data_IF_094762568086
#
_entry.id   IF_094762568086
#
_cell.length_a   1.000
_cell.length_b   1.000
_cell.length_c   1.000
_cell.angle_alpha   90.00
_cell.angle_beta   90.00
_cell.angle_gamma   90.00
#
_symmetry.space_group_name_H-M   'P 1'
#
loop_
_entity.id
_entity.type
_entity.pdbx_description
1 polymer ?
#
# COMPACT_ATOMS: atom_id res chain seq x y z
N UNK A 1 19.34 11.88 20.27
CA UNK A 1 19.40 11.06 18.66
C UNK A 1 19.68 9.76 19.16
N UNK A 2 19.09 8.93 19.60
CA UNK A 2 18.84 7.37 19.35
C UNK A 2 18.81 6.93 17.96
N UNK A 3 20.03 6.92 16.95
CA UNK A 3 19.44 5.84 16.02
C UNK A 3 19.39 4.86 16.52
N UNK A 4 18.35 3.88 16.43
CA UNK A 4 17.96 2.63 16.32
C UNK A 4 18.85 2.03 14.92
N UNK A 5 19.37 1.04 15.22
CA UNK A 5 19.79 0.46 14.41
C UNK A 5 19.39 -0.49 14.56
N UNK A 6 18.66 -0.59 13.22
CA UNK A 6 17.78 -2.16 12.82
C UNK A 6 18.63 -3.03 11.57
N UNK A 7 18.46 -4.12 11.97
CA UNK A 7 18.82 -4.88 11.08
C UNK A 7 17.77 -5.34 9.92
N UNK A 8 17.48 -5.46 9.01
CA UNK A 8 16.77 -5.84 7.99
C UNK A 8 17.39 -7.10 7.28
N UNK A 9 16.57 -8.17 7.35
CA UNK A 9 16.51 -9.42 6.62
C UNK A 9 15.78 -9.75 5.35
N UNK A 10 15.85 -9.37 4.57
CA UNK A 10 14.83 -9.80 3.13
C UNK A 10 15.51 -10.93 2.58
N UNK A 11 14.01 -11.78 2.63
CA UNK A 11 13.32 -13.06 2.06
C UNK A 11 12.80 -12.91 0.56
N UNK A 12 13.59 -12.82 -0.10
CA UNK A 12 12.73 -12.84 -1.74
C UNK A 12 12.59 -14.03 -1.99
N UNK A 13 11.04 -14.45 -2.57
CA UNK A 13 10.60 -15.41 -2.91
C UNK A 13 9.77 -15.67 -3.72
N UNK A 14 10.64 -16.78 -5.34
CA UNK A 14 9.63 -16.71 -6.46
C UNK A 14 7.93 -16.65 -6.66
N UNK A 15 7.82 -16.05 -7.57
CA UNK A 15 5.92 -15.77 -7.37
C UNK A 15 5.29 -17.63 -8.52
N UNK A 16 6.64 -18.30 -8.78
CA UNK A 16 5.85 -19.65 -9.54
C UNK A 16 4.78 -20.42 -8.38
N UNK A 17 4.44 -21.04 -8.50
CA UNK A 17 3.64 -22.36 -8.19
C UNK A 17 4.15 -23.32 -7.50
N UNK A 18 5.03 -23.57 -8.11
CA UNK A 18 6.40 -24.59 -7.79
C UNK A 18 6.64 -24.37 -6.91
N UNK A 19 7.05 -23.35 -5.85
CA UNK A 19 7.94 -22.57 -4.77
C UNK A 19 6.81 -22.53 -3.56
N UNK A 20 5.99 -23.46 -3.56
CA UNK A 20 4.55 -22.87 -2.28
C UNK A 20 5.37 -23.58 -0.70
N UNK A 21 6.68 -24.22 -1.23
CA UNK A 21 6.57 -25.27 0.16
C UNK A 21 7.82 -24.06 0.60
N UNK A 22 8.55 -23.37 -0.38
CA UNK A 22 9.69 -22.14 -0.03
C UNK A 22 8.93 -21.29 0.67
N UNK A 23 7.88 -20.67 -0.07
CA UNK A 23 6.99 -19.79 0.34
C UNK A 23 6.51 -20.07 2.31
N UNK A 24 5.87 -20.89 2.35
CA UNK A 24 5.53 -21.96 3.55
C UNK A 24 6.68 -21.78 4.36
N UNK A 25 7.97 -22.37 4.36
CA UNK A 25 8.70 -22.42 5.16
C UNK A 25 9.20 -20.77 5.92
N UNK A 26 9.44 -20.09 4.89
CA UNK A 26 10.08 -18.59 5.15
C UNK A 26 8.38 -17.60 5.96
N UNK A 27 7.39 -18.40 5.86
CA UNK A 27 6.39 -17.35 6.24
C UNK A 27 6.57 -17.95 8.17
N UNK A 28 6.63 -18.95 8.16
CA UNK A 28 7.36 -19.22 9.65
C UNK A 28 8.17 -18.54 10.63
N UNK A 29 9.11 -17.73 9.66
CA UNK A 29 9.87 -17.24 10.13
C UNK A 29 10.06 -15.32 10.21
N UNK A 30 8.95 -14.87 9.35
CA UNK A 30 8.86 -13.51 8.84
C UNK A 30 8.20 -12.94 10.25
N UNK A 31 8.48 -11.66 9.90
CA UNK A 31 8.18 -10.84 11.31
C UNK A 31 6.79 -10.12 10.17
N UNK A 32 7.17 -9.70 9.10
CA UNK A 32 5.84 -9.15 8.38
C UNK A 32 6.44 -9.48 6.82
N UNK A 33 5.31 -9.19 5.90
CA UNK A 33 5.55 -9.67 4.66
C UNK A 33 5.15 -8.54 3.60
N UNK A 34 6.20 -8.36 2.39
CA UNK A 34 5.32 -7.56 1.12
C UNK A 34 4.67 -8.18 0.14
N UNK A 35 3.29 -7.80 -0.03
CA UNK A 35 2.99 -8.64 -1.08
C UNK A 35 2.46 -7.87 -2.39
N UNK A 36 3.25 -8.37 -3.72
CA UNK A 36 3.06 -7.44 -4.93
C UNK A 36 2.10 -7.43 -5.45
N UNK A 37 1.04 -6.64 -6.21
CA UNK A 37 0.52 -7.19 -6.78
C UNK A 37 0.72 -6.71 -8.34
N UNK A 38 0.13 -7.27 -9.39
CA UNK A 38 0.06 -6.61 -10.36
C UNK A 38 -1.04 -5.54 -10.57
N UNK A 39 -0.37 -4.25 -11.25
CA UNK A 39 -1.51 -3.23 -11.04
C UNK A 39 -2.41 -3.79 -12.70
N UNK A 40 -2.50 -4.28 -13.55
CA UNK A 40 -3.07 -5.06 -14.49
C UNK A 40 -3.77 -6.18 -14.54
N UNK A 41 -3.49 -7.43 -14.15
CA UNK A 41 -3.77 -8.51 -13.64
C UNK A 41 -4.25 -8.53 -12.25
N UNK A 42 -4.31 -7.44 -11.27
CA UNK A 42 -5.05 -7.74 -10.27
C UNK A 42 -4.55 -8.79 -9.12
N UNK A 43 -5.57 -9.57 -8.58
CA UNK A 43 -5.22 -10.69 -7.87
C UNK A 43 -5.28 -12.14 -8.49
N UNK A 44 -4.53 -12.43 -8.45
CA UNK A 44 -4.51 -14.21 -9.30
C UNK A 44 -4.57 -15.17 -8.51
N UNK A 45 -4.89 -16.77 -8.95
CA UNK A 45 -4.92 -17.38 -7.90
C UNK A 45 -3.85 -17.64 -6.97
N UNK A 46 -2.36 -17.64 -7.72
CA UNK A 46 -1.43 -17.40 -6.79
C UNK A 46 -0.96 -16.83 -5.69
N UNK A 47 -1.73 -15.03 -5.63
CA UNK A 47 -1.81 -14.44 -4.91
C UNK A 47 -2.50 -14.94 -3.89
N UNK A 48 -3.91 -15.35 -3.97
CA UNK A 48 -4.61 -16.33 -3.30
C UNK A 48 -4.27 -17.64 -2.11
N UNK A 49 -3.39 -18.04 -2.78
CA UNK A 49 -2.64 -19.49 -2.09
C UNK A 49 -1.90 -18.74 -1.13
N UNK A 50 -1.11 -17.67 -1.02
CA UNK A 50 0.23 -17.43 -0.87
C UNK A 50 -0.47 -16.49 0.15
N UNK A 51 -1.73 -16.13 -0.15
CA UNK A 51 -2.40 -14.75 0.99
C UNK A 51 -2.98 -15.60 2.42
N UNK A 52 -3.53 -17.44 1.99
CA UNK A 52 -4.40 -17.99 2.87
C UNK A 52 -3.07 -18.49 3.53
N UNK A 53 -1.94 -19.10 3.41
CA UNK A 53 -0.92 -19.14 3.94
C UNK A 53 -0.41 -18.05 5.09
N UNK A 54 0.31 -16.81 4.70
CA UNK A 54 0.23 -15.55 5.54
C UNK A 54 -0.79 -15.67 6.61
N UNK A 55 -2.11 -15.92 6.47
CA UNK A 55 -3.35 -16.01 6.88
C UNK A 55 -2.92 -17.00 8.11
N UNK A 56 -2.52 -18.12 7.92
CA UNK A 56 -2.20 -19.38 8.68
C UNK A 56 -1.06 -18.93 9.55
N UNK A 57 -0.54 -18.28 9.24
CA UNK A 57 1.02 -18.44 10.16
C UNK A 57 0.81 -16.45 10.32
N UNK A 58 -0.42 -15.39 10.48
CA UNK A 58 -0.63 -14.61 11.16
C UNK A 58 0.56 -13.47 10.46
N UNK A 59 1.05 -13.82 9.68
CA UNK A 59 1.62 -12.68 9.13
C UNK A 59 1.28 -11.35 8.65
N UNK A 60 1.79 -10.62 9.35
CA UNK A 60 1.42 -8.91 8.88
C UNK A 60 1.92 -8.58 7.13
N UNK A 61 0.91 -7.67 6.61
CA UNK A 61 1.13 -7.61 5.62
C UNK A 61 1.08 -6.10 4.90
N UNK A 62 1.81 -5.52 4.02
CA UNK A 62 1.66 -4.32 3.11
C UNK A 62 1.82 -4.71 1.82
N UNK A 63 0.41 -4.71 1.03
CA UNK A 63 0.62 -4.35 -0.11
C UNK A 63 1.14 -3.51 -1.25
N UNK A 64 1.41 -3.82 -2.11
CA UNK A 64 2.00 -3.63 -3.35
C UNK A 64 1.67 -3.36 -4.37
N UNK A 65 1.13 -2.30 -4.75
CA UNK A 65 0.83 -2.50 -6.83
C UNK A 65 1.77 -2.03 -7.20
N UNK A 66 2.47 -3.09 -8.47
CA UNK A 66 3.66 -2.91 -9.42
C UNK A 66 3.05 -2.82 -10.60
N UNK A 67 3.83 -1.90 -11.46
CA UNK A 67 3.81 -1.80 -12.86
C UNK A 67 2.36 -1.12 -13.69
N UNK A 68 2.20 0.17 -12.15
CA UNK A 68 1.57 0.87 -12.31
C UNK A 68 1.53 1.71 -13.88
N UNK A 69 3.08 1.84 -14.48
CA UNK A 69 3.31 2.57 -16.04
C UNK A 69 2.54 1.57 -17.31
N UNK A 70 2.48 0.43 -16.79
CA UNK A 70 2.07 -0.70 -18.01
C UNK A 70 0.41 -0.33 -18.11
N UNK A 71 0.27 -0.51 -19.97
CA UNK A 71 -1.59 -0.71 -20.50
C UNK A 71 -2.47 -1.70 -19.24
N UNK A 72 -3.54 -0.45 -19.08
CA UNK A 72 -4.19 -1.36 -18.57
C UNK A 72 -4.74 -1.79 -17.24
N UNK A 73 -3.42 -0.73 -16.25
CA UNK A 73 -3.02 -0.24 -15.43
C UNK A 73 -4.03 0.50 -13.97
N UNK A 74 -5.06 -0.18 -13.53
CA UNK A 74 -5.66 0.04 -12.47
C UNK A 74 -5.71 -0.19 -10.89
N UNK A 75 -5.29 0.97 -10.28
CA UNK A 75 -4.86 0.68 -8.50
C UNK A 75 -6.47 0.24 -8.23
N UNK A 76 -7.16 1.28 -8.34
CA UNK A 76 -8.86 0.96 -7.68
C UNK A 76 -9.24 -0.55 -7.65
N UNK A 77 -9.43 -0.39 -8.77
CA UNK A 77 -9.26 -1.92 -9.18
C UNK A 77 -9.03 -3.20 -8.50
N UNK A 78 -7.40 -2.78 -8.42
CA UNK A 78 -6.43 -4.36 -7.66
C UNK A 78 -6.93 -4.48 -5.83
N UNK A 79 -7.43 -2.99 -5.38
CA UNK A 79 -7.78 -2.27 -4.00
C UNK A 79 -9.40 -3.35 -3.97
N UNK A 80 -10.20 -3.02 -4.82
CA UNK A 80 -11.29 -4.23 -4.86
C UNK A 80 -10.95 -5.34 -4.99
N UNK A 81 -10.34 -5.92 -5.74
CA UNK A 81 -10.25 -7.42 -5.71
C UNK A 81 -9.76 -7.84 -4.43
N UNK A 82 -8.72 -7.28 -4.11
CA UNK A 82 -7.97 -7.68 -2.60
C UNK A 82 -9.27 -7.39 -1.50
N UNK A 83 -9.93 -6.47 -1.54
CA UNK A 83 -11.37 -7.18 -0.74
C UNK A 83 -12.26 -8.23 -1.24
N UNK A 84 -12.47 -8.23 -2.32
CA UNK A 84 -13.65 -9.08 -2.56
C UNK A 84 -13.09 -10.42 -2.58
N UNK A 85 -11.73 -10.90 -3.40
CA UNK A 85 -11.13 -12.28 -3.56
C UNK A 85 -10.36 -12.88 -2.43
N UNK A 86 -9.43 -11.67 -1.36
CA UNK A 86 -9.02 -12.17 -0.44
C UNK A 86 -9.46 -11.99 1.25
N UNK A 87 -10.65 -11.77 0.90
CA UNK A 87 -11.63 -11.53 2.08
C UNK A 87 -10.89 -10.09 2.97
N UNK A 88 -9.97 -9.34 2.27
CA UNK A 88 -9.64 -8.48 3.20
C UNK A 88 -9.79 -7.14 3.64
N UNK A 89 -9.53 -6.22 4.56
CA UNK A 89 -9.49 -4.94 4.69
C UNK A 89 -8.56 -4.04 4.25
N UNK A 90 -8.63 -3.47 2.67
CA UNK A 90 -7.34 -3.07 2.40
C UNK A 90 -7.61 -1.21 3.15
N UNK A 91 -6.62 -0.76 3.01
CA UNK A 91 -6.47 0.53 3.62
C UNK A 91 -5.32 0.97 2.85
N UNK A 92 -5.46 1.91 1.46
CA UNK A 92 -4.99 1.97 1.03
C UNK A 92 -3.70 3.30 1.75
N UNK A 93 -2.55 3.34 2.24
CA UNK A 93 -1.74 4.55 2.23
C UNK A 93 -1.11 5.27 1.05
N UNK A 94 -1.15 4.79 -0.17
CA UNK A 94 -0.76 5.93 -1.58
C UNK A 94 -2.11 5.62 -2.18
N UNK A 95 -2.13 6.83 -3.34
CA UNK A 95 -2.71 7.01 -4.60
C UNK A 95 -2.45 7.21 -5.40
N UNK A 96 -2.23 6.85 -6.63
CA UNK A 96 -1.37 7.14 -7.61
C UNK A 96 -1.96 8.60 -8.36
N UNK A 97 -0.73 9.39 -8.83
CA UNK A 97 -0.74 10.21 -9.90
C UNK A 97 -0.77 9.76 -11.39
N UNK A 98 -2.01 9.53 -11.83
CA UNK A 98 -1.69 9.12 -13.03
C UNK A 98 -1.76 7.45 -13.12
N UNK A 99 -1.89 7.30 -14.40
CA UNK A 99 -1.55 5.67 -15.02
C UNK A 99 -0.98 5.34 -15.83
N UNK A 100 -0.30 4.12 -16.70
CA UNK A 100 0.21 3.77 -17.86
C UNK A 100 0.87 4.62 -18.07
N UNK A 101 0.84 5.16 -19.17
CA UNK A 101 2.36 5.86 -19.70
C UNK A 101 1.80 7.62 -18.84
N UNK A 102 1.06 7.89 -18.52
CA UNK A 102 0.60 8.88 -18.07
C UNK A 102 0.85 8.86 -16.19
N UNK A 103 1.47 7.50 -15.84
CA UNK A 103 1.81 7.23 -14.15
C UNK A 103 3.04 8.73 -13.79
N UNK A 104 3.11 9.55 -12.68
CA UNK A 104 4.05 10.15 -12.56
C UNK A 104 4.40 10.07 -11.07
N UNK A 105 3.27 9.70 -10.16
CA UNK A 105 3.97 9.82 -8.76
C UNK A 105 2.46 9.35 -8.23
N UNK A 106 2.84 9.69 -6.48
CA UNK A 106 1.52 9.06 -5.97
C UNK A 106 1.23 10.37 -4.86
N UNK A 107 0.36 10.35 -4.51
CA UNK A 107 -0.08 11.13 -2.60
C UNK A 107 -0.14 10.42 -2.04
N UNK A 108 1.04 10.80 -0.58
CA UNK A 108 1.06 10.35 0.26
C UNK A 108 -0.52 10.83 1.40
N UNK A 109 -1.08 9.53 1.59
CA UNK A 109 -2.20 9.90 2.34
C UNK A 109 -1.64 9.88 4.20
N UNK A 110 -0.39 9.42 4.03
CA UNK A 110 -0.21 9.84 5.78
C UNK A 110 -0.28 11.26 5.86
N UNK A 111 0.92 12.37 5.03
CA UNK A 111 1.32 13.31 5.03
C UNK A 111 0.62 14.22 4.42
N UNK A 112 -0.16 13.60 3.47
CA UNK A 112 -1.15 14.53 2.84
C UNK A 112 -0.71 15.22 1.78
N UNK A 113 0.69 14.76 1.05
CA UNK A 113 1.62 15.56 0.10
C UNK A 113 1.55 14.53 -1.38
N UNK A 114 1.43 15.43 -2.69
CA UNK A 114 1.72 14.52 -4.01
C UNK A 114 3.32 14.97 -3.71
N UNK A 115 4.00 13.57 -4.57
CA UNK A 115 5.21 13.33 -4.37
C UNK A 115 5.11 12.43 -5.92
N UNK A 116 6.06 13.53 -6.63
CA UNK A 116 6.72 13.64 -8.06
C UNK A 116 7.92 12.64 -8.41
N UNK A 117 8.17 11.68 -8.97
CA UNK A 117 9.19 12.05 -9.62
C UNK A 117 9.94 12.61 -10.67
N UNK A 118 11.30 12.55 -10.52
CA UNK A 118 12.18 13.19 -11.79
C UNK A 118 12.41 12.16 -12.77
N UNK A 119 11.88 11.97 -14.10
CA UNK A 119 11.88 11.56 -14.78
C UNK A 119 13.71 10.95 -15.34
N UNK A 120 14.48 12.29 -15.31
CA UNK A 120 15.63 12.74 -15.50
C UNK A 120 16.83 11.86 -15.10
N UNK A 121 16.50 11.31 -13.79
CA UNK A 121 16.90 10.67 -12.84
C UNK A 121 16.65 9.03 -12.74
N UNK A 122 15.94 8.79 -13.45
CA UNK A 122 15.43 7.53 -13.59
C UNK A 122 14.50 7.40 -11.62
N UNK A 123 14.27 8.79 -11.38
CA UNK A 123 13.11 8.47 -10.10
C UNK A 123 13.94 8.06 -9.00
N UNK A 124 15.27 8.89 -8.85
CA UNK A 124 16.42 8.70 -7.43
C UNK A 124 15.93 10.29 -6.80
N UNK A 125 15.44 11.28 -7.62
CA UNK A 125 14.51 12.20 -6.96
C UNK A 125 13.68 12.33 -6.89
N UNK A 126 12.88 13.75 -6.12
CA UNK A 126 11.45 13.41 -6.12
C UNK A 126 11.28 14.87 -5.98
N UNK A 127 9.64 15.69 -6.16
CA UNK A 127 9.49 16.55 -5.98
C UNK A 127 7.88 16.40 -4.90
N UNK A 128 7.83 17.38 -4.09
CA UNK A 128 6.36 17.52 -3.36
C UNK A 128 5.90 18.44 -4.01
N UNK A 129 4.85 18.40 -4.77
CA UNK A 129 3.67 19.11 -5.21
C UNK A 129 2.59 19.20 -4.70
N UNK A 130 1.88 20.06 -5.25
CA UNK A 130 0.35 20.26 -4.59
C UNK A 130 -0.38 19.35 -5.15
N UNK A 131 -1.57 18.48 -4.50
CA UNK A 131 -2.00 17.44 -4.59
C UNK A 131 -3.21 18.27 -6.20
N UNK A 132 -3.05 16.93 -7.27
CA UNK A 132 -3.76 17.67 -8.23
C UNK A 132 -5.28 17.61 -8.16
N UNK A 133 -5.67 18.75 -9.00
CA UNK A 133 -7.02 19.04 -8.69
C UNK A 133 -8.34 18.03 -9.04
N UNK A 134 -8.06 16.88 -9.84
CA UNK A 134 -8.67 16.02 -10.52
C UNK A 134 -8.81 15.23 -9.52
N UNK A 135 -7.72 14.82 -8.33
CA UNK A 135 -7.62 14.00 -7.21
C UNK A 135 -7.99 14.29 -6.27
N UNK A 136 -8.14 15.73 -5.88
CA UNK A 136 -8.73 16.20 -4.19
C UNK A 136 -9.74 15.40 -3.78
N UNK A 137 -10.79 15.14 -4.54
CA UNK A 137 -11.89 14.27 -3.58
C UNK A 137 -11.60 13.02 -3.48
N UNK A 138 -11.12 12.19 -4.47
CA UNK A 138 -10.23 11.30 -4.25
C UNK A 138 -9.69 10.78 -2.68
N UNK A 139 -8.89 11.42 -2.98
CA UNK A 139 -7.40 11.99 -1.85
C UNK A 139 -8.48 11.93 -0.66
N UNK A 140 -9.40 13.17 -0.57
CA UNK A 140 -9.87 13.23 0.53
C UNK A 140 -10.86 12.35 1.22
N UNK A 141 -11.77 11.58 0.22
CA UNK A 141 -12.51 10.09 0.23
C UNK A 141 -10.84 8.95 1.13
N UNK A 142 -10.54 8.62 0.58
CA UNK A 142 -9.49 7.82 1.00
C UNK A 142 -8.49 8.05 2.57
N UNK A 143 -8.18 9.18 2.43
CA UNK A 143 -7.64 9.82 4.21
C UNK A 143 -8.92 9.49 4.70
N UNK A 144 -10.23 9.97 4.46
CA UNK A 144 -10.88 9.58 5.54
C UNK A 144 -11.05 8.43 5.74
N UNK A 145 -11.04 7.69 4.66
CA UNK A 145 -10.88 6.03 5.34
C UNK A 145 -9.83 5.53 6.08
N UNK A 146 -8.59 6.18 5.73
CA UNK A 146 -7.26 5.73 6.44
C UNK A 146 -7.51 6.31 7.92
N UNK A 147 -7.76 7.27 8.32
CA UNK A 147 -8.03 7.89 10.20
C UNK A 147 -9.13 7.03 10.18
N UNK A 148 -10.23 6.86 9.81
CA UNK A 148 -11.15 5.97 10.27
C UNK A 148 -10.79 4.39 11.26
N UNK A 149 -9.91 4.00 9.84
CA UNK A 149 -9.17 2.38 10.59
C UNK A 149 -8.56 2.71 11.17
N UNK A 150 -7.45 3.89 11.34
CA UNK A 150 -6.38 3.77 11.88
C UNK A 150 -6.89 4.49 13.70
N UNK A 151 -7.83 5.03 13.66
CA UNK A 151 -8.87 5.95 14.88
C UNK A 151 -9.33 4.33 15.63
N UNK A 152 -9.82 3.45 14.80
CA UNK A 152 -10.40 1.94 15.44
C UNK A 152 -9.24 1.61 16.86
N UNK A 153 -7.82 1.88 16.54
CA UNK A 153 -6.85 1.46 17.19
C UNK A 153 -6.19 2.09 18.31
N UNK A 154 -6.54 3.58 18.41
CA UNK A 154 -5.84 4.63 19.04
C UNK A 154 -7.12 5.39 19.85
N UNK A 155 -7.18 5.47 21.12
CA UNK A 155 -7.95 6.32 21.55
C UNK A 155 -8.31 7.26 21.50
N UNK A 156 -6.91 8.42 21.37
CA UNK A 156 -6.68 9.47 21.73
C UNK A 156 -7.04 10.00 19.93
N UNK A 157 -6.25 9.39 19.12
CA UNK A 157 -6.76 9.51 17.42
C UNK A 157 -8.64 9.45 17.20
N UNK A 158 -9.18 8.82 18.30
CA UNK A 158 -10.85 8.55 18.06
C UNK A 158 -11.34 9.79 18.73
N UNK A 159 -10.60 10.21 19.76
CA UNK A 159 -11.23 11.33 20.18
C UNK A 159 -10.73 12.29 19.17
N UNK A 160 -9.94 12.85 18.52
CA UNK A 160 -9.71 14.09 17.73
C UNK A 160 -10.49 13.80 16.12
N UNK A 161 -10.63 12.47 15.97
CA UNK A 161 -11.30 12.40 15.01
C UNK A 161 -12.86 12.36 15.06
N UNK A 162 -13.65 12.51 16.61
CA UNK A 162 -14.91 12.41 16.59
C UNK A 162 -15.15 14.35 16.84
N UNK A 163 -14.23 14.97 17.50
CA UNK A 163 -14.17 16.05 17.71
C UNK A 163 -13.65 17.13 15.96
N UNK A 164 -12.33 16.71 15.57
CA UNK A 164 -12.71 17.24 14.45
C UNK A 164 -11.45 16.68 13.25
N UNK A 165 -12.10 15.88 12.20
CA UNK A 165 -11.18 15.08 11.48
C UNK A 165 -10.05 15.70 10.81
N UNK A 166 -10.46 17.13 10.64
CA UNK A 166 -9.80 17.87 10.30
C UNK A 166 -7.98 18.32 10.72
N UNK A 167 -8.49 18.04 11.84
CA UNK A 167 -7.31 18.48 12.56
C UNK A 167 -6.35 17.22 12.85
N UNK A 168 -6.62 16.12 12.28
CA UNK A 168 -5.50 15.20 11.65
C UNK A 168 -4.69 15.41 10.76
N UNK A 169 -3.71 16.36 11.06
CA UNK A 169 -2.84 16.52 9.97
C UNK A 169 -1.74 15.54 9.37
N UNK A 170 -1.66 14.95 10.99
CA UNK A 170 -0.50 13.92 10.02
C UNK A 170 -0.80 12.63 10.76
N UNK A 171 -0.27 11.15 10.66
CA UNK A 171 -0.95 9.77 11.11
C UNK A 171 0.46 9.67 11.88
N UNK A 172 1.40 10.05 11.99
CA UNK A 172 2.78 9.69 12.75
C UNK A 172 2.89 10.32 14.17
#
# INVERSE_FOLDING_TARGET
DSTNDFRVNIIDTPGHVDFTVEVERSLRVLDGAVALFCAVSGVEPQSETVWRQADKYKVPRICFVNKMDRAGADFLNVVKEIKEKLNAKPVPLQIPIGAEEGFKGVVDLITNEAIVWNEDDMGMTYNVVDIPENLKDTVDEWRQNLVENVAEYDDNLLEKFFEDPDSITCLL
#
